data_IF_136206249188
#
_entry.id   IF_136206249188
#
_cell.length_a   1.000
_cell.length_b   1.000
_cell.length_c   1.000
_cell.angle_alpha   90.00
_cell.angle_beta   90.00
_cell.angle_gamma   90.00
#
_symmetry.space_group_name_H-M   'P 1'
#
loop_
_entity.id
_entity.type
_entity.pdbx_description
1 polymer ?
#
# COMPACT_ATOMS: atom_id res chain seq x y z
N UNK A 1 -32.85 -3.79 40.95
CA UNK A 1 -31.25 -4.20 40.23
C UNK A 1 -31.94 -4.24 38.61
N UNK A 2 -30.99 -3.63 38.70
CA UNK A 2 -30.79 -3.44 36.94
C UNK A 2 -30.05 -4.43 36.19
N UNK A 3 -31.11 -5.04 34.97
CA UNK A 3 -30.50 -6.40 34.26
C UNK A 3 -29.39 -5.59 33.38
N UNK A 4 -28.44 -6.27 33.29
CA UNK A 4 -27.17 -6.15 32.62
C UNK A 4 -27.48 -6.78 31.51
N UNK A 5 -27.36 -6.19 30.74
CA UNK A 5 -27.62 -6.73 29.16
C UNK A 5 -26.49 -6.69 28.42
N UNK A 6 -25.98 -8.26 28.48
CA UNK A 6 -24.41 -8.71 28.26
C UNK A 6 -24.43 -8.05 26.34
N UNK A 7 -24.58 -7.01 25.50
CA UNK A 7 -23.76 -7.26 24.75
C UNK A 7 -23.19 -7.92 24.09
N UNK A 8 -24.06 -8.80 22.98
CA UNK A 8 -23.03 -9.96 22.16
C UNK A 8 -21.73 -9.14 21.59
N UNK A 9 -20.79 -8.81 22.16
CA UNK A 9 -19.83 -8.36 20.86
C UNK A 9 -19.52 -9.09 19.21
N UNK A 10 -20.42 -8.07 18.34
CA UNK A 10 -20.09 -8.80 17.58
C UNK A 10 -18.66 -9.28 17.13
N UNK A 11 -18.41 -10.72 17.15
CA UNK A 11 -17.30 -11.28 16.61
C UNK A 11 -16.87 -11.07 15.10
N UNK A 12 -17.68 -10.45 14.17
CA UNK A 12 -17.75 -10.59 12.64
C UNK A 12 -16.65 -9.35 12.23
N UNK A 13 -15.87 -9.80 11.20
CA UNK A 13 -14.65 -9.09 10.92
C UNK A 13 -15.21 -7.82 10.04
N UNK A 14 -14.88 -6.57 10.59
CA UNK A 14 -15.60 -4.95 10.12
C UNK A 14 -14.81 -5.39 8.56
N UNK A 15 -15.85 -4.57 7.69
CA UNK A 15 -16.03 -4.83 6.21
C UNK A 15 -15.24 -3.93 5.65
N UNK A 16 -14.78 -2.92 6.52
CA UNK A 16 -13.31 -2.39 5.82
C UNK A 16 -11.77 -2.62 5.42
N UNK A 17 -11.63 -4.43 6.46
CA UNK A 17 -10.89 -4.96 6.75
C UNK A 17 -10.81 -5.79 5.16
N UNK A 18 -11.41 -5.71 4.89
CA UNK A 18 -11.83 -6.62 3.39
C UNK A 18 -11.40 -5.78 1.90
N UNK A 19 -11.93 -4.20 2.43
CA UNK A 19 -11.83 -3.31 1.48
C UNK A 19 -9.81 -3.39 1.48
N UNK A 20 -9.54 -2.98 2.62
CA UNK A 20 -8.50 -2.77 2.72
C UNK A 20 -7.19 -3.81 2.16
N UNK A 21 -8.09 -5.31 2.45
CA UNK A 21 -7.53 -6.14 1.87
C UNK A 21 -7.24 -5.85 0.21
N UNK A 22 -8.10 -5.50 0.00
CA UNK A 22 -8.43 -5.58 -1.68
C UNK A 22 -7.56 -4.81 -2.87
N UNK A 23 -7.92 -3.49 -1.80
CA UNK A 23 -6.89 -2.36 -2.10
C UNK A 23 -5.40 -2.31 -1.87
N UNK A 24 -4.93 -2.68 -0.74
CA UNK A 24 -3.90 -3.00 -0.96
C UNK A 24 -3.04 -4.36 -2.21
N UNK A 25 -3.89 -5.27 -2.34
CA UNK A 25 -3.42 -6.28 -3.02
C UNK A 25 -3.81 -5.64 -4.74
N UNK A 26 -4.72 -4.49 -4.79
CA UNK A 26 -4.48 -4.00 -6.41
C UNK A 26 -2.93 -3.21 -6.46
N UNK A 27 -2.58 -2.90 -5.56
CA UNK A 27 -0.74 -2.63 -5.30
C UNK A 27 0.04 -3.56 -5.67
N UNK A 28 -0.40 -4.54 -6.11
CA UNK A 28 0.79 -6.14 -6.42
C UNK A 28 1.06 -5.38 -7.70
N UNK A 29 0.94 -4.91 -8.46
CA UNK A 29 1.39 -4.81 -9.66
C UNK A 29 2.42 -4.31 -9.84
N UNK A 30 2.78 -3.39 -8.63
CA UNK A 30 4.04 -2.67 -8.41
C UNK A 30 5.19 -3.03 -8.41
N UNK A 31 5.29 -4.24 -8.11
CA UNK A 31 6.22 -5.36 -8.11
C UNK A 31 6.91 -5.89 -9.54
N UNK A 32 6.19 -5.36 -10.86
CA UNK A 32 7.05 -5.26 -11.75
C UNK A 32 7.79 -4.86 -12.10
N UNK A 33 8.20 -3.74 -11.47
CA UNK A 33 9.37 -2.86 -11.93
C UNK A 33 10.49 -3.34 -11.70
N UNK A 34 10.54 -4.07 -10.68
CA UNK A 34 11.73 -5.19 -10.76
C UNK A 34 12.20 -5.51 -12.56
N UNK A 35 11.35 -5.80 -13.52
CA UNK A 35 11.82 -6.15 -14.60
C UNK A 35 12.12 -4.98 -15.38
N UNK A 36 12.13 -3.60 -14.89
CA UNK A 36 12.72 -2.43 -15.85
C UNK A 36 14.09 -1.91 -15.21
N UNK A 37 14.17 -2.55 -14.64
CA UNK A 37 15.60 -2.04 -13.79
C UNK A 37 16.84 -2.10 -15.10
N UNK A 38 16.91 -2.75 -16.04
CA UNK A 38 17.71 -3.06 -17.03
C UNK A 38 17.46 -1.86 -18.57
N UNK A 39 16.35 -1.16 -17.93
CA UNK A 39 15.93 -0.45 -19.29
C UNK A 39 16.58 1.22 -18.87
N UNK A 40 17.07 0.98 -17.58
CA UNK A 40 17.84 2.62 -16.87
C UNK A 40 18.97 3.11 -17.38
N UNK A 41 19.28 4.43 -17.98
CA UNK A 41 20.77 4.71 -18.51
C UNK A 41 22.00 4.14 -17.96
N UNK A 42 21.95 4.33 -16.48
CA UNK A 42 23.36 3.44 -16.30
C UNK A 42 23.99 1.97 -16.12
N UNK A 43 22.27 1.66 -16.95
CA UNK A 43 22.52 0.03 -17.53
C UNK A 43 22.28 -0.20 -18.94
N UNK A 44 22.56 1.09 -19.61
CA UNK A 44 22.35 1.21 -21.33
C UNK A 44 20.72 1.01 -21.62
N UNK A 45 19.64 1.62 -20.79
CA UNK A 45 18.53 1.57 -21.36
C UNK A 45 18.17 3.17 -21.57
N UNK A 46 16.79 3.44 -21.84
CA UNK A 46 16.40 4.61 -22.17
C UNK A 46 15.55 5.30 -21.37
N UNK A 47 15.63 4.60 -20.08
CA UNK A 47 14.99 5.54 -18.72
C UNK A 47 15.77 5.93 -18.15
N UNK A 48 15.16 7.33 -17.18
CA UNK A 48 16.16 8.36 -16.62
C UNK A 48 16.65 7.74 -15.19
N UNK A 49 17.90 7.10 -15.14
CA UNK A 49 18.41 6.77 -13.59
C UNK A 49 17.72 7.17 -12.30
N UNK A 50 16.83 8.60 -12.14
CA UNK A 50 16.12 9.03 -10.97
C UNK A 50 14.83 8.05 -10.90
N UNK A 51 14.67 7.15 -12.00
CA UNK A 51 13.81 6.06 -11.98
C UNK A 51 14.13 4.77 -11.25
N UNK A 52 15.40 4.99 -10.93
CA UNK A 52 15.67 3.78 -9.99
C UNK A 52 15.44 3.88 -8.61
N UNK A 53 15.20 5.00 -7.72
CA UNK A 53 14.85 4.91 -6.25
C UNK A 53 13.18 4.67 -6.49
N UNK A 54 12.15 4.99 -6.79
CA UNK A 54 11.22 4.57 -7.09
C UNK A 54 10.85 3.30 -7.41
N UNK A 55 11.77 2.48 -8.54
CA UNK A 55 11.28 1.23 -8.63
C UNK A 55 12.18 0.20 -8.05
N UNK A 56 12.92 0.79 -6.65
CA UNK A 56 13.39 -0.06 -5.86
C UNK A 56 12.52 -0.28 -4.91
N UNK A 57 11.80 1.05 -4.53
CA UNK A 57 10.72 1.25 -3.67
C UNK A 57 9.91 0.27 -4.22
N UNK A 58 9.27 0.26 -5.13
CA UNK A 58 7.81 -0.63 -5.68
C UNK A 58 8.44 -2.06 -5.77
N UNK A 59 9.36 -2.14 -6.25
CA UNK A 59 9.92 -3.77 -5.77
C UNK A 59 9.47 -4.12 -4.48
N UNK A 60 10.30 -3.32 -3.47
CA UNK A 60 10.63 -3.89 -2.00
C UNK A 60 8.96 -4.40 -2.00
N UNK A 61 8.16 -2.92 -2.12
CA UNK A 61 6.90 -2.54 -1.05
C UNK A 61 5.67 -4.17 -2.05
N UNK A 62 5.94 -4.00 -3.05
CA UNK A 62 5.79 -4.88 -4.29
C UNK A 62 5.77 -6.34 -3.72
N UNK A 63 6.51 -6.73 -3.63
CA UNK A 63 7.44 -8.16 -3.20
C UNK A 63 7.08 -8.74 -1.83
N UNK A 64 6.47 -7.21 -1.15
CA UNK A 64 6.19 -7.41 0.56
C UNK A 64 4.58 -7.53 0.68
N UNK A 65 4.06 -7.47 -0.26
CA UNK A 65 2.18 -7.88 -0.17
C UNK A 65 1.70 -8.70 0.09
N UNK A 66 2.11 -10.10 -0.38
CA UNK A 66 1.87 -11.59 0.25
C UNK A 66 1.61 -11.52 1.93
N UNK A 67 2.96 -11.20 2.56
CA UNK A 67 3.42 -10.81 3.77
C UNK A 67 2.46 -9.44 4.47
N UNK A 68 2.39 -9.02 3.54
CA UNK A 68 1.21 -7.99 3.92
C UNK A 68 -0.41 -8.24 4.25
N UNK A 69 -0.89 -8.95 3.19
CA UNK A 69 -2.54 -9.11 3.15
C UNK A 69 -2.56 -10.51 4.28
N UNK A 70 -1.32 -11.13 4.44
CA UNK A 70 -1.38 -11.82 5.85
C UNK A 70 -1.28 -11.15 7.10
N UNK A 71 -0.60 -10.61 7.25
CA UNK A 71 -1.14 -9.22 8.32
C UNK A 71 -2.83 -8.58 8.42
N UNK A 72 -2.89 -8.29 7.37
CA UNK A 72 -4.25 -7.20 7.53
C UNK A 72 -5.03 -8.35 7.97
N UNK A 73 -5.47 -10.11 7.75
CA UNK A 73 -6.12 -10.88 7.97
C UNK A 73 -5.97 -11.35 8.67
N UNK A 74 -5.21 -11.70 9.59
CA UNK A 74 -4.72 -12.95 10.46
C UNK A 74 -3.94 -12.25 11.73
N UNK A 75 -3.05 -10.83 11.63
CA UNK A 75 -1.96 -9.97 12.29
C UNK A 75 -3.34 -9.17 13.33
N UNK A 76 -2.42 -9.06 14.35
CA UNK A 76 -3.63 -8.56 15.64
C UNK A 76 -2.82 -8.09 16.75
N UNK A 77 -2.76 -7.26 17.30
CA UNK A 77 -1.91 -5.58 18.35
C UNK A 77 -1.89 -4.93 17.81
N UNK A 78 -1.13 -3.81 18.63
CA UNK A 78 -0.69 -2.20 18.13
C UNK A 78 0.43 -2.32 17.02
N UNK A 79 1.33 -3.05 17.08
CA UNK A 79 2.37 -3.24 16.07
C UNK A 79 2.10 -3.82 15.38
N UNK A 80 1.30 -4.71 15.01
CA UNK A 80 1.03 -5.02 13.46
C UNK A 80 -0.12 -4.20 13.12
N UNK A 81 -0.71 -2.90 13.66
CA UNK A 81 -1.55 -2.12 13.23
C UNK A 81 -0.80 -1.18 12.63
N UNK A 82 0.21 -0.19 13.39
CA UNK A 82 1.40 0.85 12.88
C UNK A 82 2.48 0.45 12.27
N UNK A 83 2.58 -1.36 11.87
CA UNK A 83 3.17 -1.58 10.83
C UNK A 83 2.44 -1.41 9.56
N UNK A 84 1.05 -1.64 9.16
CA UNK A 84 0.15 -1.51 8.48
C UNK A 84 0.13 -0.15 7.77
N UNK A 85 -0.19 1.07 8.74
CA UNK A 85 0.15 2.13 8.45
C UNK A 85 1.08 2.70 8.06
N UNK A 86 2.51 2.20 8.30
CA UNK A 86 3.79 2.81 8.45
C UNK A 86 3.88 2.33 6.45
N UNK A 87 3.35 0.72 6.21
CA UNK A 87 3.69 0.60 5.22
C UNK A 87 2.43 1.33 4.31
N UNK A 88 1.69 1.08 4.09
CA UNK A 88 0.55 2.19 3.96
C UNK A 88 1.03 3.80 3.70
N UNK A 89 1.80 4.61 4.49
CA UNK A 89 2.26 5.80 4.79
C UNK A 89 3.06 5.60 3.76
N UNK A 90 4.24 4.77 3.54
CA UNK A 90 5.34 4.74 2.71
C UNK A 90 4.66 4.15 1.36
N UNK A 91 4.13 3.70 1.04
CA UNK A 91 3.73 3.10 -0.37
C UNK A 91 3.00 4.59 -0.91
N UNK A 92 2.40 5.58 -0.17
CA UNK A 92 1.54 7.05 -0.81
C UNK A 92 3.23 7.66 -0.69
N UNK A 93 3.53 7.83 -0.18
CA UNK A 93 5.05 9.17 -0.04
C UNK A 93 5.59 8.38 -1.55
N UNK A 94 5.60 7.04 -1.56
CA UNK A 94 6.69 6.66 -2.84
C UNK A 94 6.19 7.10 -4.31
N UNK A 95 4.54 6.65 -3.85
CA UNK A 95 3.59 7.43 -5.69
C UNK A 95 3.90 8.58 -5.78
N UNK A 96 4.03 9.54 -4.60
CA UNK A 96 3.85 10.67 -4.68
C UNK A 96 5.25 11.11 -5.54
N UNK A 97 6.35 10.33 -4.88
CA UNK A 97 8.05 10.84 -5.62
C UNK A 97 7.98 10.00 -6.98
N UNK A 98 7.38 9.00 -7.16
CA UNK A 98 7.29 8.83 -8.90
C UNK A 98 6.73 9.83 -9.65
N UNK A 99 5.36 10.11 -9.06
CA UNK A 99 5.05 11.62 -9.99
C UNK A 99 5.72 12.50 -9.77
N UNK A 100 6.77 12.91 -8.79
CA UNK A 100 7.69 13.93 -9.01
C UNK A 100 8.27 13.68 -9.82
N UNK A 101 8.87 12.19 -10.05
CA UNK A 101 10.27 11.87 -10.98
C UNK A 101 9.45 11.28 -11.98
N UNK A 102 8.66 11.18 -12.19
CA UNK A 102 7.92 11.20 -13.65
C UNK A 102 7.82 13.14 -14.33
N UNK A 103 7.37 14.19 -13.66
CA UNK A 103 7.45 15.34 -13.85
C UNK A 103 8.30 15.94 -14.36
N UNK A 104 9.67 15.45 -13.57
CA UNK A 104 10.66 16.44 -14.20
C UNK A 104 11.81 15.33 -14.82
N UNK A 105 11.42 14.03 -14.94
CA UNK A 105 12.35 12.94 -15.56
C UNK A 105 12.12 12.13 -15.97
N UNK A 106 10.70 12.74 -16.99
CA UNK A 106 9.71 11.27 -17.55
C UNK A 106 10.29 9.81 -18.10
N UNK A 107 9.52 9.27 -17.77
CA UNK A 107 9.77 7.66 -18.85
C UNK A 107 9.95 7.64 -20.05
N UNK A 108 10.69 6.64 -20.71
CA UNK A 108 10.78 6.66 -22.07
C UNK A 108 9.60 6.04 -22.81
N UNK A 109 8.65 6.52 -23.84
CA UNK A 109 7.90 6.13 -24.01
C UNK A 109 7.49 4.49 -24.66
N UNK A 110 8.97 4.05 -24.74
CA UNK A 110 9.49 2.53 -25.18
C UNK A 110 9.13 1.31 -23.88
N UNK A 111 8.64 2.33 -22.84
CA UNK A 111 8.40 1.30 -21.69
C UNK A 111 7.15 1.57 -21.44
N UNK A 112 6.71 2.89 -21.24
CA UNK A 112 4.99 3.25 -20.79
C UNK A 112 4.70 4.56 -21.58
N UNK A 113 3.55 5.08 -21.78
CA UNK A 113 2.97 6.12 -22.47
C UNK A 113 3.30 6.83 -21.22
N UNK A 114 3.82 7.86 -21.34
CA UNK A 114 3.37 9.14 -20.15
C UNK A 114 2.01 8.99 -19.35
N UNK A 115 1.04 9.34 -20.30
CA UNK A 115 -0.36 9.01 -19.47
C UNK A 115 -0.70 8.27 -18.64
N UNK A 116 -0.03 6.95 -19.21
CA UNK A 116 -0.63 5.63 -18.51
C UNK A 116 0.66 5.51 -17.10
N UNK A 117 1.83 6.10 -17.12
CA UNK A 117 2.36 6.49 -16.09
C UNK A 117 1.70 7.07 -15.06
N UNK A 118 1.33 8.34 -15.40
CA UNK A 118 0.74 9.42 -14.44
C UNK A 118 -0.62 8.89 -13.85
N UNK A 119 -1.41 8.47 -14.87
CA UNK A 119 -2.26 7.92 -14.33
C UNK A 119 -2.13 6.50 -13.30
N UNK A 120 -1.17 5.30 -13.44
CA UNK A 120 -1.48 4.59 -12.75
C UNK A 120 -0.75 5.37 -11.53
N UNK A 121 0.11 6.16 -11.43
CA UNK A 121 0.95 6.38 -10.43
C UNK A 121 0.07 6.95 -9.34
N UNK A 122 -1.36 8.15 -9.58
CA UNK A 122 -1.98 8.96 -9.47
C UNK A 122 -3.37 8.18 -8.61
N UNK A 123 -3.65 6.59 -9.25
CA UNK A 123 -4.59 5.94 -8.98
C UNK A 123 -3.97 5.07 -7.48
N UNK A 124 -2.94 4.74 -8.01
CA UNK A 124 -2.19 4.04 -6.88
C UNK A 124 -2.03 4.51 -5.60
N UNK A 125 -1.38 5.75 -5.90
CA UNK A 125 -1.28 7.17 -4.58
C UNK A 125 -2.70 7.08 -4.01
N UNK A 126 -4.05 7.11 -4.72
CA UNK A 126 -5.42 6.97 -4.19
C UNK A 126 -5.64 6.24 -3.40
N UNK A 127 -5.60 5.19 -4.10
CA UNK A 127 -5.37 3.56 -3.71
C UNK A 127 -5.09 3.62 -2.00
N UNK A 128 -3.98 3.72 -1.79
CA UNK A 128 -2.77 3.70 -0.91
C UNK A 128 -3.18 4.58 0.35
N UNK A 129 -3.43 5.88 -0.39
CA UNK A 129 -3.64 7.22 0.61
C UNK A 129 -5.37 6.82 1.47
N UNK A 130 -6.38 5.79 1.09
CA UNK A 130 -7.58 5.41 1.10
C UNK A 130 -7.52 4.39 2.20
N UNK A 131 -6.27 3.32 1.95
CA UNK A 131 -6.09 2.06 2.87
C UNK A 131 -5.44 2.54 4.23
N UNK A 132 -4.18 3.77 4.20
CA UNK A 132 -3.96 4.36 5.38
C UNK A 132 -5.04 4.78 5.91
N UNK A 133 -6.36 5.85 5.34
CA UNK A 133 -7.08 6.41 6.31
C UNK A 133 -8.51 5.49 6.79
N UNK A 134 -8.83 4.19 6.10
CA UNK A 134 -9.43 2.62 6.36
C UNK A 134 -8.60 2.50 7.71
N UNK A 135 -7.31 2.17 7.52
CA UNK A 135 -6.91 1.70 8.70
C UNK A 135 -7.17 2.65 10.33
N UNK A 136 -7.27 4.04 10.23
CA UNK A 136 -8.06 5.13 11.60
C UNK A 136 -9.35 4.81 12.03
N UNK A 137 -10.37 3.86 10.82
CA UNK A 137 -11.63 3.78 11.71
C UNK A 137 -11.77 2.88 12.87
N UNK A 138 -12.53 3.34 13.50
CA UNK A 138 -12.52 2.86 14.88
C UNK A 138 -12.77 1.68 15.11
N UNK A 139 -13.58 0.57 14.15
CA UNK A 139 -13.89 -0.54 13.82
C UNK A 139 -12.63 -1.26 13.28
N UNK A 140 -11.74 -0.24 12.68
CA UNK A 140 -10.80 -1.20 12.25
C UNK A 140 -9.68 -1.20 13.07
N UNK A 141 -9.43 -0.10 13.81
CA UNK A 141 -9.06 0.11 15.53
C UNK A 141 -9.42 -0.73 16.03
N UNK A 142 -10.12 -0.88 16.39
CA UNK A 142 -10.65 -2.20 17.68
C UNK A 142 -10.70 -3.72 17.51
N UNK A 143 -10.16 -3.80 15.60
CA UNK A 143 -10.45 -5.25 15.41
C UNK A 143 -8.98 -5.43 15.55
N UNK A 144 -7.92 -4.64 15.59
CA UNK A 144 -6.27 -5.03 15.83
C UNK A 144 -6.19 -4.71 17.48
N UNK A 145 -6.45 -3.81 18.20
CA UNK A 145 -6.63 -3.76 19.21
C UNK A 145 -7.27 -4.54 20.62
N UNK A 146 -8.18 -5.05 19.77
CA UNK A 146 -9.25 -6.14 21.10
C UNK A 146 -7.90 -6.64 21.88
N UNK A 147 -6.84 -7.68 21.77
CA UNK A 147 -6.08 -8.46 22.49
C UNK A 147 -5.16 -7.43 23.52
N UNK A 148 -5.42 -6.16 23.79
CA UNK A 148 -4.79 -5.20 24.73
C UNK A 148 -5.75 -4.73 25.56
N UNK A 149 -6.84 -5.11 25.96
CA UNK A 149 -8.43 -4.89 26.99
C UNK A 149 -8.45 -5.97 27.38
N UNK A 150 -7.69 -7.49 27.61
CA UNK A 150 -7.96 -8.50 28.73
C UNK A 150 -6.64 -8.29 29.47
#
# INVERSE_FOLDING_TARGET
>A
MKSMTIETRNTKRPKAIYAIFGLTLLTAVRAQTLFFFSSLRMNGGSNPDEWFIPWITDSILGLMIPFILYLILKGKGIKIWAFLILYSAIGAFDYLTGLATQWFHPMSSETAGSELVYSSLLFSFIVQTIVLLLLFKQRVINYYLRDLKS
#
